data_IF_880797382598
#
_entry.id   IF_880797382598
#
_cell.length_a   1.000
_cell.length_b   1.000
_cell.length_c   1.000
_cell.angle_alpha   90.00
_cell.angle_beta   90.00
_cell.angle_gamma   90.00
#
_symmetry.space_group_name_H-M   'P 1'
#
loop_
_entity.id
_entity.type
_entity.pdbx_description
1 polymer ?
#
# COMPACT_ATOMS: atom_id res chain seq x y z
N UNK A 1 -22.39 22.01 -6.50
CA UNK A 1 -22.98 22.67 -5.37
C UNK A 1 -22.80 21.24 -4.08
N UNK A 2 -22.27 20.65 -3.18
CA UNK A 2 -22.37 20.05 -2.30
C UNK A 2 -23.93 19.33 -2.47
N UNK A 3 -24.67 20.18 -1.83
CA UNK A 3 -25.81 20.24 -1.49
C UNK A 3 -27.05 19.86 -2.93
N UNK A 4 -26.70 20.28 -4.08
CA UNK A 4 -26.86 19.98 -5.32
C UNK A 4 -26.55 18.19 -5.40
N UNK A 5 -25.67 18.10 -4.99
CA UNK A 5 -25.62 16.49 -5.19
C UNK A 5 -25.99 15.82 -4.69
N UNK A 6 -26.59 16.09 -2.68
CA UNK A 6 -26.90 15.18 -1.79
C UNK A 6 -28.50 15.31 -3.01
N UNK A 7 -28.98 16.66 -3.31
CA UNK A 7 -30.22 16.47 -3.81
C UNK A 7 -30.45 15.34 -4.78
N UNK A 8 -29.76 15.31 -5.78
CA UNK A 8 -29.60 14.48 -7.38
C UNK A 8 -29.55 13.31 -6.45
N UNK A 9 -28.67 12.43 -5.42
CA UNK A 9 -28.33 11.55 -5.38
C UNK A 9 -29.53 10.74 -4.20
N UNK A 10 -30.53 11.64 -4.33
CA UNK A 10 -32.03 10.50 -3.19
C UNK A 10 -32.82 10.61 -4.64
N UNK A 11 -32.91 10.95 -5.66
CA UNK A 11 -33.61 11.17 -6.77
C UNK A 11 -33.94 9.82 -7.46
N UNK A 12 -35.25 9.29 -7.39
CA UNK A 12 -35.10 7.38 -7.61
C UNK A 12 -34.96 7.06 -9.32
N UNK A 13 -34.94 8.29 -9.83
CA UNK A 13 -34.68 8.59 -11.25
C UNK A 13 -32.90 8.28 -11.42
N UNK A 14 -32.66 8.90 -10.91
CA UNK A 14 -30.94 9.37 -10.68
C UNK A 14 -30.34 7.62 -10.61
N UNK A 15 -30.54 7.13 -9.10
CA UNK A 15 -30.69 5.97 -8.72
C UNK A 15 -30.74 5.19 -9.47
N UNK A 16 -31.96 4.75 -10.35
CA UNK A 16 -31.69 3.55 -11.02
C UNK A 16 -31.06 3.60 -12.76
N UNK A 17 -30.93 4.65 -12.80
CA UNK A 17 -29.45 5.39 -13.70
C UNK A 17 -28.58 4.73 -13.13
N UNK A 18 -28.21 5.22 -12.13
CA UNK A 18 -27.07 4.97 -11.98
C UNK A 18 -26.34 3.57 -11.41
N UNK A 19 -27.75 2.74 -11.07
CA UNK A 19 -27.41 1.09 -11.02
C UNK A 19 -26.83 0.39 -12.29
N UNK A 20 -28.20 0.75 -13.05
CA UNK A 20 -27.84 0.39 -14.60
C UNK A 20 -26.56 0.75 -15.25
N UNK A 21 -25.97 1.87 -15.08
CA UNK A 21 -24.60 2.13 -15.58
C UNK A 21 -23.64 1.62 -14.80
N UNK A 22 -23.68 1.04 -13.48
CA UNK A 22 -22.81 0.47 -12.85
C UNK A 22 -22.56 -1.09 -13.22
N UNK A 23 -23.84 -1.78 -13.42
CA UNK A 23 -23.37 -2.73 -13.76
C UNK A 23 -23.47 -3.07 -15.28
N UNK A 24 -23.74 -2.14 -16.38
CA UNK A 24 -24.01 -2.05 -17.70
C UNK A 24 -21.95 -1.75 -18.20
N UNK A 25 -21.11 -1.51 -17.31
CA UNK A 25 -20.27 -0.56 -18.12
C UNK A 25 -18.88 -1.55 -17.87
N UNK A 26 -18.92 -2.29 -18.90
CA UNK A 26 -17.55 -3.07 -19.08
C UNK A 26 -16.36 -2.00 -19.49
N UNK A 27 -16.67 -1.28 -18.60
CA UNK A 27 -14.61 0.11 -18.86
C UNK A 27 -14.01 -0.45 -18.11
N UNK A 28 -12.45 -0.57 -18.61
CA UNK A 28 -10.95 -0.94 -17.76
C UNK A 28 -11.63 0.62 -16.62
N UNK A 29 -11.61 0.34 -15.88
CA UNK A 29 -11.74 1.04 -14.12
C UNK A 29 -10.73 0.25 -13.54
N UNK A 30 -10.23 1.58 -12.40
CA UNK A 30 -9.17 1.20 -11.11
C UNK A 30 -10.60 0.34 -10.43
N UNK A 31 -11.72 1.25 -10.26
CA UNK A 31 -12.58 0.16 -9.26
C UNK A 31 -13.31 -0.99 -10.26
N UNK A 32 -14.00 -2.30 -8.99
CA UNK A 32 -14.55 -3.09 -10.00
C UNK A 32 -16.22 -2.83 -9.86
N UNK A 33 -16.87 -1.20 -9.07
CA UNK A 33 -17.80 -0.91 -8.75
C UNK A 33 -18.37 -1.79 -7.85
N UNK A 34 -18.19 -3.14 -7.36
CA UNK A 34 -19.19 -3.82 -6.33
C UNK A 34 -19.22 -3.02 -4.73
N UNK A 35 -20.03 -2.60 -4.78
CA UNK A 35 -20.35 -2.10 -3.25
C UNK A 35 -20.37 -3.30 -2.25
N UNK A 36 -20.62 -4.27 -3.15
CA UNK A 36 -20.83 -5.26 -1.45
C UNK A 36 -19.29 -5.19 -1.09
N UNK A 37 -18.01 -4.91 -1.55
CA UNK A 37 -16.62 -4.70 -1.40
C UNK A 37 -16.21 -2.67 -0.44
N UNK A 38 -17.67 -2.63 -0.56
CA UNK A 38 -16.98 -0.97 0.19
C UNK A 38 -17.41 -0.94 1.27
N UNK A 39 -16.28 -1.01 2.31
CA UNK A 39 -16.30 -1.19 3.82
C UNK A 39 -16.22 0.23 4.30
N UNK A 40 -17.34 0.45 5.28
CA UNK A 40 -17.57 1.48 6.21
C UNK A 40 -16.16 1.57 7.42
N UNK A 41 -15.25 2.36 6.98
CA UNK A 41 -14.08 2.31 7.83
C UNK A 41 -14.24 3.63 8.85
N UNK A 42 -15.43 4.64 8.68
CA UNK A 42 -15.38 6.05 9.75
C UNK A 42 -16.99 6.08 9.67
N UNK A 43 -18.02 6.16 10.39
CA UNK A 43 -19.41 6.91 10.90
C UNK A 43 -19.66 7.49 11.94
N UNK A 44 -20.43 8.71 12.33
CA UNK A 44 -20.82 8.95 13.59
C UNK A 44 -21.32 7.41 13.91
N UNK A 45 -21.99 6.88 13.44
CA UNK A 45 -23.05 5.55 13.63
C UNK A 45 -22.01 4.43 13.73
N UNK A 46 -21.46 4.32 15.42
CA UNK A 46 -20.57 3.36 14.96
C UNK A 46 -20.88 1.73 15.00
N UNK A 47 -21.99 1.43 15.09
CA UNK A 47 -22.61 0.22 14.88
C UNK A 47 -22.61 -0.43 13.12
N UNK A 48 -21.92 0.62 12.69
CA UNK A 48 -21.79 0.75 10.86
C UNK A 48 -20.40 0.20 10.33
N UNK A 49 -19.49 0.85 11.28
CA UNK A 49 -18.15 0.73 11.15
C UNK A 49 -17.49 -0.79 11.29
N UNK A 50 -16.82 -0.88 9.71
CA UNK A 50 -16.38 -2.49 9.52
C UNK A 50 -17.66 -3.08 8.69
N UNK A 51 -18.75 -2.54 8.61
CA UNK A 51 -19.81 -3.51 7.80
C UNK A 51 -19.36 -2.83 6.39
N UNK A 52 -19.88 -3.67 5.55
CA UNK A 52 -19.57 -3.61 3.84
C UNK A 52 -21.30 -2.96 3.66
N UNK A 53 -21.47 -2.14 2.31
CA UNK A 53 -22.82 -2.05 1.73
C UNK A 53 -23.74 -2.66 1.60
N UNK A 54 -23.20 -3.85 1.53
CA UNK A 54 -24.34 -5.35 1.02
C UNK A 54 -24.99 -5.81 2.35
N UNK A 55 -24.17 -5.75 3.45
CA UNK A 55 -24.09 -5.96 4.78
C UNK A 55 -25.26 -5.39 5.53
N UNK A 56 -24.99 -3.60 4.91
CA UNK A 56 -25.45 -2.65 5.35
C UNK A 56 -27.33 -2.73 4.57
N UNK A 57 -27.43 -2.92 3.71
CA UNK A 57 -28.34 -3.31 2.37
C UNK A 57 -29.03 -4.28 2.83
N UNK A 58 -28.90 -5.06 3.65
CA UNK A 58 -29.29 -6.91 3.78
C UNK A 58 -29.96 -6.50 5.00
N UNK A 59 -29.62 -5.97 6.28
CA UNK A 59 -30.21 -5.10 7.05
C UNK A 59 -31.51 -4.00 7.01
N UNK A 60 -31.57 -3.44 6.00
CA UNK A 60 -32.19 -2.29 5.93
C UNK A 60 -33.56 -3.02 4.50
N UNK A 61 -33.02 -4.01 3.68
CA UNK A 61 -34.14 -4.35 2.80
C UNK A 61 -33.77 -3.69 1.46
N UNK A 62 -32.52 -3.04 1.50
CA UNK A 62 -32.39 -2.38 0.04
C UNK A 62 -31.08 -3.03 -0.72
N UNK A 63 -30.92 -2.21 -1.90
CA UNK A 63 -29.89 -2.41 -2.77
C UNK A 63 -28.31 -1.81 -2.08
N UNK A 64 -27.28 -2.80 -2.37
CA UNK A 64 -25.90 -1.75 -1.44
C UNK A 64 -25.24 -0.25 -1.93
N UNK A 65 -25.99 0.03 -3.39
CA UNK A 65 -25.95 1.22 -3.94
C UNK A 65 -27.09 2.43 -3.21
N UNK A 66 -28.01 1.74 -2.75
CA UNK A 66 -29.34 2.48 -2.03
C UNK A 66 -28.88 2.90 -0.88
N UNK A 67 -28.01 1.78 -0.13
CA UNK A 67 -27.46 1.64 1.24
C UNK A 67 -26.40 2.71 1.35
N UNK A 68 -25.21 2.67 0.39
CA UNK A 68 -24.60 3.89 0.40
C UNK A 68 -25.27 4.81 0.05
N UNK A 69 -26.07 5.37 -0.87
CA UNK A 69 -26.67 6.48 -1.28
C UNK A 69 -27.40 7.24 0.21
N UNK A 70 -28.33 6.21 0.98
CA UNK A 70 -28.61 6.83 2.11
C UNK A 70 -27.59 7.49 3.42
N UNK A 71 -26.53 6.38 3.25
CA UNK A 71 -25.76 6.85 4.31
C UNK A 71 -24.88 8.12 4.02
N UNK A 72 -24.70 8.11 2.75
CA UNK A 72 -23.71 9.41 2.03
C UNK A 72 -24.75 10.75 2.36
N UNK A 73 -26.26 10.37 1.90
CA UNK A 73 -26.75 11.84 2.65
C UNK A 73 -27.45 12.01 4.11
N UNK A 74 -27.25 11.07 4.86
CA UNK A 74 -27.41 11.16 5.91
C UNK A 74 -26.26 11.61 6.61
N UNK A 75 -24.72 10.98 6.28
CA UNK A 75 -23.78 11.17 7.07
C UNK A 75 -22.49 12.05 6.11
N UNK A 76 -23.04 12.26 5.49
CA UNK A 76 -22.24 13.33 4.17
C UNK A 76 -20.28 12.81 4.20
N UNK A 77 -20.05 13.97 4.60
CA UNK A 77 -18.70 13.95 4.37
C UNK A 77 -18.07 13.48 6.17
N UNK A 78 -18.97 12.99 6.78
CA UNK A 78 -18.46 12.22 8.17
C UNK A 78 -18.54 10.50 7.68
N UNK A 79 -18.90 10.44 6.49
CA UNK A 79 -19.01 8.58 5.90
C UNK A 79 -17.39 8.57 5.18
N UNK A 80 -16.81 7.84 5.97
CA UNK A 80 -15.62 7.16 5.10
C UNK A 80 -15.75 5.68 4.97
N UNK A 81 -15.36 4.99 3.76
CA UNK A 81 -15.45 4.10 3.36
C UNK A 81 -13.84 3.43 2.49
N UNK A 82 -14.03 2.35 2.40
CA UNK A 82 -13.09 1.85 1.75
C UNK A 82 -12.98 0.59 0.80
N UNK A 83 -12.30 0.44 -0.35
CA UNK A 83 -12.69 -0.67 -0.88
C UNK A 83 -11.47 -1.06 -2.45
N UNK A 84 -11.08 -2.59 -2.26
CA UNK A 84 -9.71 -2.94 -3.02
C UNK A 84 -9.99 -2.63 -4.16
N UNK A 85 -9.24 -1.76 -5.22
CA UNK A 85 -8.84 -1.70 -6.31
C UNK A 85 -8.37 -3.23 -6.95
N UNK A 86 -7.84 -3.66 -6.03
CA UNK A 86 -6.77 -5.08 -7.29
C UNK A 86 -6.28 -5.69 -5.62
N UNK A 87 -5.89 -6.86 -6.18
CA UNK A 87 -4.73 -8.11 -5.76
C UNK A 87 -5.89 -8.16 -4.36
N UNK A 88 -6.89 -8.39 -3.95
CA UNK A 88 -7.85 -8.66 -3.15
C UNK A 88 -8.22 -10.55 -3.07
N UNK A 89 -7.28 -10.97 -3.90
CA UNK A 89 -7.37 -12.55 -4.18
C UNK A 89 -6.84 -13.33 -3.73
N UNK A 90 -6.26 -13.53 -2.29
CA UNK A 90 -5.36 -14.42 -1.51
C UNK A 90 -4.15 -15.18 -2.74
N UNK A 91 -4.86 -15.93 -2.82
CA UNK A 91 -4.60 -17.21 -4.04
C UNK A 91 -3.71 -16.84 -5.20
N UNK A 92 -4.18 -15.89 -5.96
CA UNK A 92 -3.46 -15.09 -6.93
C UNK A 92 -2.25 -14.12 -6.52
N UNK A 93 -2.38 -13.26 -5.36
CA UNK A 93 -1.05 -12.93 -4.62
C UNK A 93 0.03 -13.70 -4.30
N UNK A 94 -0.59 -14.66 -3.46
CA UNK A 94 0.67 -16.00 -3.13
C UNK A 94 1.65 -16.11 -4.56
N UNK A 95 0.76 -16.45 -5.81
CA UNK A 95 1.80 -16.54 -6.94
C UNK A 95 2.42 -15.59 -7.22
N UNK A 96 1.81 -14.28 -7.37
CA UNK A 96 2.58 -13.13 -7.81
C UNK A 96 3.56 -13.02 -6.84
N UNK A 97 3.61 -12.62 -5.15
CA UNK A 97 4.45 -12.97 -4.63
C UNK A 97 5.64 -13.96 -4.77
N UNK A 98 5.36 -14.66 -4.87
CA UNK A 98 6.27 -16.30 -5.22
C UNK A 98 7.10 -16.04 -6.46
N UNK A 99 6.30 -15.56 -7.80
CA UNK A 99 7.27 -15.28 -8.51
C UNK A 99 8.95 -14.82 -8.82
N UNK A 100 9.24 -15.10 -9.46
CA UNK A 100 10.81 -14.82 -9.77
C UNK A 100 10.66 -14.00 -10.21
N UNK A 101 9.33 -13.26 -11.27
CA UNK A 101 9.59 -12.17 -11.94
C UNK A 101 9.01 -10.90 -11.68
N UNK A 102 8.65 -11.07 -10.74
CA UNK A 102 8.13 -9.94 -9.80
C UNK A 102 8.54 -9.45 -8.91
N UNK A 103 9.13 -8.17 -8.63
CA UNK A 103 9.58 -7.57 -7.78
C UNK A 103 8.09 -6.54 -6.51
N UNK A 104 8.47 -6.07 -4.99
CA UNK A 104 7.50 -5.88 -4.19
C UNK A 104 8.18 -4.52 -4.34
N UNK A 105 7.94 -3.42 -4.68
CA UNK A 105 9.02 -2.03 -4.79
C UNK A 105 8.18 -0.81 -4.84
N UNK A 106 6.76 -0.68 -4.63
CA UNK A 106 5.98 0.19 -5.12
C UNK A 106 5.03 1.05 -4.40
N UNK A 107 4.88 1.85 -3.54
CA UNK A 107 2.84 2.06 -3.22
C UNK A 107 2.28 3.11 -3.44
N UNK A 108 2.55 3.74 -4.65
CA UNK A 108 1.96 5.29 -4.95
C UNK A 108 1.13 5.55 -4.14
N UNK A 109 1.67 5.67 -2.80
CA UNK A 109 1.00 6.36 -1.91
C UNK A 109 1.09 8.17 -1.59
N UNK A 110 2.26 8.69 -2.48
CA UNK A 110 2.65 9.92 -2.44
C UNK A 110 1.88 10.97 -3.25
N UNK A 111 0.82 10.26 -4.33
CA UNK A 111 0.14 10.98 -5.46
C UNK A 111 -1.13 11.21 -4.68
N UNK A 112 -1.39 10.53 -3.83
CA UNK A 112 -2.86 10.02 -3.19
C UNK A 112 -2.92 10.20 -1.56
N UNK A 113 -2.53 10.52 -1.01
CA UNK A 113 -2.62 10.98 0.67
C UNK A 113 -3.49 10.85 1.37
N UNK A 114 -4.79 11.56 0.60
CA UNK A 114 -6.27 11.48 1.08
C UNK A 114 -7.15 9.99 0.56
N UNK A 115 -6.23 9.06 0.04
CA UNK A 115 -7.58 8.07 -0.39
C UNK A 115 -6.52 6.72 -0.53
N UNK A 116 -5.14 6.92 0.05
CA UNK A 116 -4.56 5.81 -0.15
C UNK A 116 -3.74 5.84 0.75
N UNK A 117 -3.10 4.70 1.26
CA UNK A 117 -2.46 4.25 2.70
C UNK A 117 -1.89 2.54 2.41
N UNK A 118 -0.90 2.83 1.15
CA UNK A 118 -0.40 1.78 0.78
C UNK A 118 0.93 1.23 1.00
N UNK A 119 2.33 2.81 1.87
CA UNK A 119 3.15 2.90 1.86
C UNK A 119 3.72 1.97 2.72
N UNK A 120 3.02 0.79 3.57
CA UNK A 120 3.41 -0.30 4.54
C UNK A 120 3.13 -1.47 3.27
N UNK A 121 3.13 -1.44 2.04
CA UNK A 121 3.49 -3.02 1.56
C UNK A 121 3.86 -3.57 1.88
N UNK A 122 5.48 -3.58 2.29
CA UNK A 122 6.00 -4.60 2.99
C UNK A 122 6.00 -5.36 3.92
N UNK A 123 5.11 -4.52 4.83
CA UNK A 123 4.32 -5.11 6.17
C UNK A 123 3.86 -6.07 5.67
N UNK A 124 2.63 -5.60 4.63
CA UNK A 124 1.48 -6.28 4.38
C UNK A 124 1.78 -7.53 3.62
N UNK A 125 3.11 -7.59 2.89
CA UNK A 125 3.71 -8.79 1.94
C UNK A 125 3.76 -9.98 3.36
N UNK A 126 4.58 -9.52 4.38
CA UNK A 126 4.94 -10.45 5.29
C UNK A 126 3.96 -11.05 6.25
N UNK A 127 3.05 -9.94 6.22
CA UNK A 127 1.51 -10.19 6.95
C UNK A 127 0.72 -11.48 5.75
N UNK A 128 0.67 -11.20 4.57
CA UNK A 128 0.08 -12.47 3.31
C UNK A 128 1.13 -13.76 3.58
N UNK A 129 2.19 -13.98 3.89
CA UNK A 129 3.08 -14.75 4.09
C UNK A 129 3.07 -15.40 6.16
N UNK A 130 2.86 -15.02 6.78
CA UNK A 130 2.78 -15.41 7.60
C UNK A 130 0.78 -15.62 7.83
N UNK A 131 0.00 -15.86 7.40
CA UNK A 131 -1.31 -15.49 7.50
C UNK A 131 -1.53 -16.72 6.91
N UNK A 132 -0.76 -17.28 5.65
CA UNK A 132 -0.90 -18.95 4.72
C UNK A 132 -0.15 -19.50 5.36
N UNK A 133 0.83 -19.02 6.46
CA UNK A 133 1.70 -20.26 7.56
C UNK A 133 0.76 -20.55 8.52
N UNK A 134 0.05 -19.79 9.18
CA UNK A 134 -0.89 -20.43 9.81
C UNK A 134 -2.10 -21.01 9.19
N UNK A 135 -2.42 -20.91 8.01
CA UNK A 135 -3.94 -21.40 7.52
C UNK A 135 -3.07 -22.77 7.14
N UNK A 136 -1.93 -23.10 7.31
CA UNK A 136 -1.28 -24.42 6.82
C UNK A 136 -0.87 -24.58 5.13
N UNK A 137 -1.17 -22.94 4.31
CA UNK A 137 -1.10 -22.51 2.95
C UNK A 137 0.37 -21.48 2.71
N UNK A 138 1.42 -22.02 3.12
CA UNK A 138 2.61 -21.59 3.17
C UNK A 138 3.19 -21.45 1.75
N UNK A 139 3.37 -20.52 0.93
CA UNK A 139 3.89 -20.62 -0.25
C UNK A 139 5.50 -19.73 -0.26
N UNK A 140 5.98 -19.48 0.64
CA UNK A 140 7.50 -18.90 0.94
C UNK A 140 7.88 -18.87 2.51
N UNK A 141 9.16 -19.09 2.82
CA UNK A 141 9.65 -19.01 3.82
C UNK A 141 9.78 -17.64 4.52
N UNK A 142 9.66 -17.32 5.51
CA UNK A 142 10.05 -15.81 6.08
C UNK A 142 10.98 -15.20 5.90
N UNK A 143 12.72 -15.94 5.29
CA UNK A 143 13.67 -15.92 5.32
C UNK A 143 13.45 -15.52 3.44
N UNK A 144 12.62 -16.21 2.94
CA UNK A 144 12.66 -15.87 1.14
C UNK A 144 11.92 -14.40 1.01
N UNK A 145 10.57 -14.15 2.15
CA UNK A 145 10.20 -13.17 2.19
C UNK A 145 10.36 -11.79 2.68
N UNK A 146 11.72 -11.86 3.34
CA UNK A 146 12.68 -10.91 3.32
C UNK A 146 13.84 -10.84 2.71
N UNK A 147 14.46 -11.78 1.83
CA UNK A 147 15.03 -11.47 0.86
C UNK A 147 14.67 -10.57 -0.32
N UNK A 148 13.13 -10.76 -0.69
CA UNK A 148 12.32 -10.13 -1.92
C UNK A 148 12.07 -8.90 -1.19
N UNK A 149 12.28 -8.36 -0.25
CA UNK A 149 11.94 -7.35 0.23
C UNK A 149 13.23 -6.72 0.25
N UNK A 150 14.32 -7.00 0.50
CA UNK A 150 15.46 -6.12 0.75
C UNK A 150 16.93 -6.84 -0.60
N UNK A 151 17.45 -8.15 -0.82
CA UNK A 151 18.81 -8.09 -1.53
C UNK A 151 18.10 -8.38 -2.64
N UNK A 152 17.06 -8.84 -3.27
CA UNK A 152 16.39 -8.87 -4.76
C UNK A 152 16.21 -7.77 -5.44
N UNK A 153 15.91 -6.75 -4.58
CA UNK A 153 15.71 -5.36 -4.79
C UNK A 153 16.79 -4.37 -5.15
N UNK A 154 17.55 -4.65 -4.13
CA UNK A 154 18.79 -3.91 -4.15
C UNK A 154 19.91 -4.41 -5.43
N UNK A 155 19.99 -5.92 -5.32
CA UNK A 155 20.51 -6.65 -6.21
C UNK A 155 20.23 -6.28 -8.14
N UNK A 156 18.95 -6.15 -8.09
CA UNK A 156 18.16 -5.84 -9.44
C UNK A 156 18.35 -4.45 -9.75
N UNK A 157 18.24 -3.30 -8.74
CA UNK A 157 18.66 -2.07 -8.92
C UNK A 157 20.28 -1.68 -9.18
N UNK A 158 20.97 -2.55 -8.76
CA UNK A 158 22.66 -2.63 -8.52
C UNK A 158 22.89 -1.49 -7.45
N UNK A 159 22.34 -1.87 -6.21
CA UNK A 159 22.67 -1.14 -5.14
C UNK A 159 23.33 -1.71 -3.98
N UNK A 160 24.33 -0.98 -3.77
CA UNK A 160 25.08 -1.26 -2.34
C UNK A 160 24.07 -1.17 -0.92
N UNK A 161 22.99 -2.43 -0.75
CA UNK A 161 22.42 -2.39 0.41
C UNK A 161 21.45 -3.47 0.12
N UNK A 162 20.93 -4.11 1.08
CA UNK A 162 20.07 -5.49 1.35
C UNK A 162 20.27 -6.77 1.74
N UNK A 163 21.86 -6.11 1.94
CA UNK A 163 22.50 -7.58 2.72
C UNK A 163 23.17 -7.41 3.99
N UNK A 164 23.32 -8.37 4.60
CA UNK A 164 23.92 -8.07 6.25
C UNK A 164 25.07 -8.70 6.56
N UNK A 165 26.33 -8.39 5.67
CA UNK A 165 27.31 -9.25 6.07
C UNK A 165 28.69 -8.11 6.64
N UNK A 166 29.95 -8.55 6.50
CA UNK A 166 30.61 -7.88 7.79
C UNK A 166 31.92 -6.86 6.56
N UNK A 167 31.50 -5.68 6.62
CA UNK A 167 31.98 -4.50 6.09
C UNK A 167 30.57 -4.04 5.10
N UNK A 168 29.40 -4.49 4.94
CA UNK A 168 27.92 -3.82 4.35
C UNK A 168 28.06 -2.54 5.02
N UNK A 169 27.10 -1.91 4.40
CA UNK A 169 26.09 -0.45 5.02
C UNK A 169 25.18 -1.28 6.11
N UNK A 170 24.88 -0.87 7.19
CA UNK A 170 24.40 -1.23 8.37
C UNK A 170 22.88 0.19 8.07
N UNK A 171 21.95 -0.19 7.22
CA UNK A 171 20.44 0.05 6.98
C UNK A 171 19.75 -1.07 7.36
N UNK A 172 19.18 -1.07 8.78
CA UNK A 172 18.59 -2.32 9.40
C UNK A 172 17.35 -2.33 9.55
N UNK A 173 16.40 -2.76 9.64
CA UNK A 173 15.09 -2.65 10.26
C UNK A 173 15.17 -4.15 11.24
N UNK A 174 14.42 -4.11 12.62
CA UNK A 174 14.45 -4.97 13.60
C UNK A 174 12.23 -4.85 13.42
N UNK A 175 12.33 -6.20 12.88
CA UNK A 175 11.13 -6.15 13.00
C UNK A 175 10.21 -7.30 13.72
N UNK A 176 9.16 -7.23 14.65
CA UNK A 176 8.62 -8.04 15.85
C UNK A 176 7.37 -9.13 14.95
N UNK A 177 7.79 -10.37 15.17
CA UNK A 177 7.09 -11.41 14.31
C UNK A 177 5.28 -11.44 14.25
N UNK A 178 5.34 -10.55 16.48
CA UNK A 178 4.22 -10.90 16.37
C UNK A 178 3.06 -9.82 16.64
N UNK A 179 3.90 -8.60 15.75
CA UNK A 179 3.35 -7.01 15.59
C UNK A 179 2.82 -7.15 14.05
N UNK A 180 3.14 -8.61 13.42
CA UNK A 180 2.63 -8.83 12.25
C UNK A 180 1.48 -9.73 12.13
N UNK A 181 0.26 -8.67 12.40
CA UNK A 181 -0.95 -9.01 12.40
C UNK A 181 -2.11 -8.33 12.16
N UNK A 182 -3.41 -8.12 12.26
CA UNK A 182 -4.53 -7.11 11.43
C UNK A 182 -4.47 -5.98 11.88
N UNK A 183 -3.61 -5.36 13.01
CA UNK A 183 -3.31 -3.77 13.13
C UNK A 183 -2.34 -3.45 11.82
N UNK A 184 -2.08 -4.62 11.19
CA UNK A 184 -0.90 -4.02 9.55
C UNK A 184 -2.04 -3.19 8.64
N UNK A 185 -3.10 -3.64 8.77
CA UNK A 185 -4.46 -2.87 7.78
C UNK A 185 -5.20 -1.73 8.45
N UNK A 186 -4.90 -2.11 9.41
CA UNK A 186 -5.45 -0.43 10.42
C UNK A 186 -5.36 0.80 9.52
N UNK A 187 -6.29 1.68 9.25
CA UNK A 187 -6.05 3.13 8.74
C UNK A 187 -6.76 3.47 9.67
N UNK A 188 -5.87 4.87 10.12
CA UNK A 188 -6.65 6.29 10.66
C UNK A 188 -6.09 7.23 9.77
N UNK A 189 -6.82 8.41 10.12
CA UNK A 189 -6.64 9.87 9.91
C UNK A 189 -5.09 10.34 10.90
N UNK A 190 -4.58 11.40 10.33
CA UNK A 190 -3.00 11.95 10.77
C UNK A 190 -3.07 12.88 10.46
N UNK A 191 -2.45 14.62 11.06
CA UNK A 191 -2.30 15.98 10.26
C UNK A 191 -1.56 15.32 9.71
N UNK A 192 -1.33 16.05 8.31
CA UNK A 192 0.31 16.52 8.13
C UNK A 192 0.54 17.60 8.00
N UNK A 193 2.08 17.67 8.73
CA UNK A 193 2.15 19.43 9.49
C UNK A 193 2.85 19.71 7.82
N UNK A 194 2.11 21.55 8.21
CA UNK A 194 3.01 22.43 7.37
C UNK A 194 1.75 22.48 6.01
N UNK A 195 0.87 21.38 5.77
CA UNK A 195 -0.33 21.55 4.91
C UNK A 195 -1.49 21.89 5.10
N UNK A 196 -1.90 21.45 6.22
CA UNK A 196 -3.36 22.16 6.68
C UNK A 196 -4.54 20.83 6.46
N UNK A 197 -4.16 19.94 6.08
CA UNK A 197 -5.03 18.43 5.87
C UNK A 197 -4.24 17.65 6.51
N UNK A 198 -5.24 16.74 6.63
CA UNK A 198 -5.25 15.54 7.30
C UNK A 198 -4.82 13.96 5.97
N UNK A 199 -4.07 12.98 6.36
CA UNK A 199 -3.67 12.16 5.15
C UNK A 199 -4.15 10.95 6.18
N UNK A 200 -4.33 9.68 5.38
CA UNK A 200 -4.34 8.66 5.76
C UNK A 200 -3.06 7.91 6.37
N UNK A 201 -3.15 7.32 7.21
CA UNK A 201 -1.67 6.19 7.89
C UNK A 201 -2.12 5.07 7.95
N UNK A 202 -0.94 3.96 8.00
CA UNK A 202 -1.49 2.98 8.46
C UNK A 202 -0.13 2.79 9.77
N UNK A 203 -0.33 3.49 10.61
CA UNK A 203 0.98 3.04 11.74
C UNK A 203 0.72 2.03 12.72
N UNK A 204 1.58 0.73 12.57
CA UNK A 204 1.56 0.27 13.59
C UNK A 204 2.66 -0.08 14.33
N UNK A 205 3.09 0.32 15.25
CA UNK A 205 4.35 0.98 16.61
C UNK A 205 4.12 -0.81 16.91
N UNK A 206 3.74 -1.98 16.54
CA UNK A 206 4.04 -3.32 17.36
C UNK A 206 4.44 -3.80 15.96
N UNK A 207 5.01 -3.38 15.04
CA UNK A 207 5.41 -4.01 14.23
C UNK A 207 6.96 -3.99 13.71
N UNK A 208 7.71 -2.57 14.41
CA UNK A 208 8.60 -2.36 14.02
C UNK A 208 9.38 -2.10 15.58
N UNK A 209 10.46 -3.05 15.65
CA UNK A 209 11.09 -1.97 17.11
C UNK A 209 12.25 -1.08 17.28
N UNK A 210 12.83 -0.93 15.95
CA UNK A 210 13.93 -0.44 15.49
C UNK A 210 14.11 0.28 13.87
N UNK A 211 14.82 1.21 13.50
CA UNK A 211 14.97 1.13 12.00
C UNK A 211 16.31 2.07 12.36
N UNK A 212 17.55 1.23 11.84
CA UNK A 212 18.73 1.68 11.74
C UNK A 212 19.10 2.36 10.44
N UNK A 213 19.57 3.43 10.37
CA UNK A 213 20.18 4.28 9.11
C UNK A 213 21.68 4.37 8.95
N UNK A 214 22.27 3.61 8.28
CA UNK A 214 24.10 3.73 8.15
C UNK A 214 24.80 3.77 9.79
N UNK A 215 24.30 2.65 10.54
CA UNK A 215 24.86 2.19 12.05
C UNK A 215 23.86 3.15 12.86
N UNK A 216 22.97 4.24 12.44
CA UNK A 216 22.73 5.25 13.36
C UNK A 216 20.79 4.93 14.24
N UNK A 217 20.15 4.95 15.02
CA UNK A 217 18.99 4.41 15.88
C UNK A 217 18.56 5.59 15.04
N UNK A 218 17.64 5.36 13.96
CA UNK A 218 16.52 6.47 13.43
C UNK A 218 15.35 6.64 13.74
N UNK A 219 15.07 5.39 14.35
CA UNK A 219 13.62 5.00 15.16
C UNK A 219 13.43 4.12 15.89
N UNK A 220 13.09 3.62 17.02
CA UNK A 220 12.83 2.74 17.88
C UNK A 220 11.27 3.05 18.76
N UNK A 221 10.95 1.96 19.12
CA UNK A 221 9.74 1.94 19.42
C UNK A 221 9.29 2.44 20.94
N UNK A 222 8.37 3.30 21.15
CA UNK A 222 8.37 4.30 22.07
C UNK A 222 8.76 5.35 22.32
N UNK A 223 9.55 5.87 21.57
CA UNK A 223 10.84 7.00 21.17
C UNK A 223 11.02 7.32 19.38
N UNK A 224 9.81 7.73 19.43
CA UNK A 224 9.12 7.89 17.14
C UNK A 224 10.57 8.33 16.54
N UNK A 225 11.27 8.95 16.72
CA UNK A 225 12.30 9.67 16.02
C UNK A 225 13.59 10.18 16.99
N UNK A 226 14.58 10.19 16.33
CA UNK A 226 16.20 10.52 16.88
C UNK A 226 15.92 12.24 16.72
N UNK A 227 16.10 12.90 17.36
CA UNK A 227 15.51 14.35 17.32
C UNK A 227 16.42 14.81 16.05
N UNK A 228 17.50 14.51 15.40
CA UNK A 228 18.49 14.96 14.38
C UNK A 228 17.68 14.65 13.32
N UNK A 229 17.29 13.08 13.33
CA UNK A 229 16.61 12.57 12.00
C UNK A 229 16.12 13.83 11.16
N UNK A 230 16.60 14.18 9.83
CA UNK A 230 15.96 14.79 8.43
C UNK A 230 16.50 16.11 9.17
N UNK A 231 17.15 16.92 10.16
CA UNK A 231 17.48 17.61 10.71
C UNK A 231 19.53 18.26 9.99
N UNK A 232 20.47 17.03 10.81
CA UNK A 232 21.34 16.95 10.46
C UNK A 232 21.82 15.92 9.62
N UNK A 233 22.93 16.55 8.51
CA UNK A 233 24.07 15.51 7.92
C UNK A 233 24.37 14.37 7.82
N UNK A 234 23.93 13.29 7.39
CA UNK A 234 24.94 12.16 7.66
C UNK A 234 24.20 10.82 8.37
N UNK A 235 22.69 11.17 8.64
CA UNK A 235 22.01 10.03 8.87
C UNK A 235 22.23 8.63 7.97
N UNK A 236 21.98 9.33 6.42
CA UNK A 236 21.66 8.66 4.88
C UNK A 236 22.68 9.45 3.95
N UNK A 237 23.17 7.89 3.21
CA UNK A 237 24.01 8.66 2.15
C UNK A 237 23.04 8.09 0.54
N UNK A 238 23.06 8.85 -0.36
CA UNK A 238 22.77 8.57 -1.56
C UNK A 238 23.36 7.47 -2.17
N UNK A 239 22.66 6.55 -2.84
CA UNK A 239 22.83 4.73 -3.29
C UNK A 239 23.01 5.04 -4.56
N UNK A 240 24.71 5.28 -5.63
CA UNK A 240 24.37 5.00 -6.67
C UNK A 240 24.27 3.56 -7.19
N UNK A 241 23.96 3.68 -8.68
CA UNK A 241 23.65 2.15 -9.06
C UNK A 241 25.04 1.97 -10.06
N UNK A 242 25.08 1.19 -9.21
CA UNK A 242 26.82 0.03 -10.08
C UNK A 242 26.79 0.09 -11.17
N UNK A 243 25.78 -0.56 -11.69
CA UNK A 243 25.88 -0.42 -13.27
C UNK A 243 26.12 1.04 -13.81
N UNK A 244 26.33 1.82 -13.10
CA UNK A 244 26.51 2.72 -14.15
C UNK A 244 28.32 3.29 -14.41
N UNK A 245 28.48 2.73 -13.45
CA UNK A 245 30.35 2.82 -13.27
C UNK A 245 30.67 2.05 -14.47
N UNK A 246 30.36 0.74 -14.53
CA UNK A 246 30.38 -0.17 -15.63
C UNK A 246 30.13 0.05 -17.18
N UNK A 247 29.33 1.00 -17.26
CA UNK A 247 29.44 1.59 -18.60
C UNK A 247 30.22 2.62 -19.02
N UNK A 248 30.54 3.57 -17.59
CA UNK A 248 31.64 4.57 -18.06
C UNK A 248 33.12 3.92 -18.56
N UNK A 249 33.24 2.77 -17.46
CA UNK A 249 34.22 1.95 -18.29
C UNK A 249 34.32 1.12 -19.56
N UNK A 250 33.13 0.58 -19.89
CA UNK A 250 33.28 0.06 -21.28
C UNK A 250 32.68 1.32 -22.40
N UNK A 251 32.37 2.13 -21.89
CA UNK A 251 32.18 3.46 -23.49
C UNK A 251 33.48 3.85 -23.62
N UNK A 252 34.75 3.55 -23.19
CA UNK A 252 36.06 3.62 -23.38
C UNK A 252 36.37 2.25 -24.52
N UNK A 253 35.97 1.16 -24.09
CA UNK A 253 36.43 0.02 -25.02
C UNK A 253 35.59 -0.25 -26.02
N UNK A 254 34.16 0.25 -25.79
CA UNK A 254 33.31 0.01 -27.28
C UNK A 254 33.29 1.03 -28.53
N UNK A 255 34.08 1.29 -28.74
CA UNK A 255 34.34 1.82 -30.32
C UNK A 255 33.70 0.59 -31.40
N UNK A 256 33.77 -0.57 -30.97
CA UNK A 256 33.35 -1.46 -31.87
C UNK A 256 32.27 -2.61 -31.03
N UNK A 257 30.77 -2.08 -31.91
CA UNK A 257 29.84 -3.23 -31.56
C UNK A 257 28.49 -2.84 -30.61
N UNK A 258 27.63 -1.96 -31.44
CA UNK A 258 26.74 -1.86 -30.85
C UNK A 258 25.28 -3.06 -31.49
N UNK A 259 24.61 -3.68 -30.76
CA UNK A 259 23.30 -4.50 -30.87
C UNK A 259 22.66 -3.60 -30.34
N UNK A 260 21.30 -3.11 -31.36
CA UNK A 260 20.28 -2.32 -31.42
C UNK A 260 19.43 -3.10 -30.71
N UNK A 261 18.57 -2.29 -29.43
CA UNK A 261 17.80 -3.02 -28.16
C UNK A 261 16.98 -1.24 -28.56
N UNK A 262 16.57 -1.58 -29.86
CA UNK A 262 15.10 -1.32 -30.65
C UNK A 262 13.94 -2.08 -30.80
N UNK A 263 13.21 -2.94 -29.89
CA UNK A 263 12.04 -3.08 -30.40
C UNK A 263 11.22 -4.20 -28.72
N UNK A 264 10.91 -3.47 -27.89
CA UNK A 264 9.71 -4.20 -27.36
C UNK A 264 9.14 -2.73 -26.52
N UNK A 265 8.23 -2.44 -27.41
CA UNK A 265 7.33 -1.84 -26.77
C UNK A 265 5.81 -2.21 -27.66
N UNK A 266 5.00 -2.86 -26.78
CA UNK A 266 3.41 -3.41 -27.26
C UNK A 266 3.09 -3.79 -25.76
#
# INVERSE_FOLDING_TARGET
>A
DESELYQKINEPEFRAEFKKHVSEIFTVGLWHRDFSDGWITHCPDESLVGKNFKQVGDEYGVDPVDAYFDLATKYKESLRWMTNYSNARPHIMHKLIASPFTHIGFGDSGAHIRSLAMYNFPLRMLKYVQDAKLKGEAFMTDGQAIHKLTADLADWFGLDAGHIRVGDRADVVIINPNGINDDVDKISEAPMEGFGIDRLVKRNDDAIDATIINGKVAYKKGDYFDADLGKEKGFGSFLENRFVEDREVNKQSDSINKPAFSQFYL
#
